data_IF_907379468697
#
_entry.id   IF_907379468697
#
_cell.length_a   1.000
_cell.length_b   1.000
_cell.length_c   1.000
_cell.angle_alpha   90.00
_cell.angle_beta   90.00
_cell.angle_gamma   90.00
#
_symmetry.space_group_name_H-M   'P 1'
#
loop_
_entity.id
_entity.type
_entity.pdbx_description
1 polymer ?
#
# COMPACT_ATOMS: atom_id res chain seq x y z
N UNK A 1 0.67 15.05 -41.93
CA UNK A 1 1.31 14.98 -40.77
C UNK A 1 0.68 13.43 -40.21
N UNK A 2 1.85 12.40 -40.20
CA UNK A 2 1.43 11.38 -39.68
C UNK A 2 1.09 10.92 -37.90
N UNK A 3 -0.21 10.65 -37.78
CA UNK A 3 -0.36 10.92 -36.32
C UNK A 3 0.46 9.90 -35.72
N UNK A 4 1.27 10.74 -34.52
CA UNK A 4 2.43 10.17 -33.53
C UNK A 4 1.19 9.16 -32.23
N UNK A 5 0.26 8.84 -32.63
CA UNK A 5 -0.62 7.74 -31.78
C UNK A 5 0.45 6.31 -31.50
N UNK A 6 1.25 6.65 -30.69
CA UNK A 6 2.32 5.70 -30.07
C UNK A 6 1.51 4.76 -29.37
N UNK A 7 1.06 3.50 -30.11
CA UNK A 7 0.25 2.29 -29.25
C UNK A 7 1.41 1.67 -28.37
N UNK A 8 1.12 2.04 -26.73
CA UNK A 8 1.87 1.53 -25.81
C UNK A 8 1.31 0.39 -25.55
N UNK A 9 1.75 -0.83 -26.31
CA UNK A 9 1.51 -2.40 -25.81
C UNK A 9 1.82 -1.78 -24.11
N UNK A 10 0.71 -2.27 -22.85
CA UNK A 10 0.94 -2.45 -21.90
C UNK A 10 1.17 -4.00 -22.00
N UNK A 11 2.77 -4.24 -21.42
CA UNK A 11 3.09 -5.48 -20.73
C UNK A 11 2.18 -5.95 -19.27
N UNK A 12 1.42 -6.30 -19.21
CA UNK A 12 0.61 -6.58 -17.85
C UNK A 12 1.59 -7.24 -17.24
N UNK A 13 2.04 -8.65 -17.41
CA UNK A 13 3.43 -8.67 -16.57
C UNK A 13 4.34 -7.68 -16.28
N UNK A 14 4.53 -6.73 -16.43
CA UNK A 14 5.78 -5.79 -16.10
C UNK A 14 5.10 -4.73 -15.05
N UNK A 15 3.72 -4.31 -15.42
CA UNK A 15 2.61 -3.80 -14.51
C UNK A 15 2.54 -4.10 -13.34
N UNK A 16 2.08 -5.93 -13.17
CA UNK A 16 1.97 -6.20 -11.70
C UNK A 16 3.29 -6.34 -11.04
N UNK A 17 4.49 -6.69 -11.91
CA UNK A 17 5.69 -6.53 -10.80
C UNK A 17 5.89 -5.42 -10.39
N UNK A 18 5.55 -3.92 -11.24
CA UNK A 18 5.85 -2.58 -10.72
C UNK A 18 4.87 -2.09 -9.69
N UNK A 19 3.67 -3.12 -9.67
CA UNK A 19 2.60 -2.82 -8.19
C UNK A 19 2.75 -3.67 -7.20
N UNK A 20 3.42 -4.69 -7.49
CA UNK A 20 4.48 -5.88 -6.21
C UNK A 20 5.54 -4.63 -5.97
N UNK A 21 6.60 -4.57 -6.43
CA UNK A 21 7.54 -3.36 -5.94
C UNK A 21 6.93 -2.31 -5.10
N UNK A 22 5.94 -1.56 -5.58
CA UNK A 22 5.28 -0.41 -5.23
C UNK A 22 4.51 -0.85 -3.68
N UNK A 23 3.79 -2.28 -3.25
CA UNK A 23 3.45 -2.24 -2.09
C UNK A 23 4.36 -2.81 -1.38
N UNK A 24 5.83 -3.38 -1.78
CA UNK A 24 6.65 -3.48 -0.43
C UNK A 24 7.56 -1.87 0.07
N UNK A 25 7.49 -1.44 -1.08
CA UNK A 25 8.04 -0.03 -0.49
C UNK A 25 7.35 0.89 -0.01
N UNK A 26 6.09 0.62 -0.23
CA UNK A 26 5.28 1.49 0.51
C UNK A 26 4.65 0.84 2.24
N UNK A 27 4.75 -0.55 2.18
CA UNK A 27 5.29 -1.44 3.43
C UNK A 27 5.72 -1.16 4.93
N UNK A 28 7.49 -0.76 3.45
CA UNK A 28 8.98 -1.28 4.34
C UNK A 28 8.59 0.99 4.79
N UNK A 29 8.35 1.88 3.96
CA UNK A 29 7.85 3.05 4.27
C UNK A 29 7.02 3.41 5.49
N UNK A 30 6.21 2.55 5.66
CA UNK A 30 4.97 3.06 6.94
C UNK A 30 6.02 2.13 8.24
N UNK A 31 6.23 1.02 7.99
CA UNK A 31 7.07 0.65 9.08
C UNK A 31 8.25 1.26 9.64
N UNK A 32 9.31 1.94 8.71
CA UNK A 32 10.16 2.59 9.26
C UNK A 32 9.47 4.16 9.58
N UNK A 33 8.66 4.64 9.01
CA UNK A 33 8.18 5.87 9.68
C UNK A 33 7.45 5.65 11.09
N UNK A 34 6.86 4.70 11.48
CA UNK A 34 6.19 3.60 12.75
C UNK A 34 7.44 3.75 13.96
N UNK A 35 8.49 3.25 13.31
CA UNK A 35 9.71 2.65 13.91
C UNK A 35 10.47 4.20 14.37
N UNK A 36 10.77 5.04 13.18
CA UNK A 36 11.26 6.03 13.85
C UNK A 36 10.58 7.16 14.75
N UNK A 37 8.78 7.00 14.60
CA UNK A 37 8.42 7.81 16.02
C UNK A 37 8.75 7.31 17.13
N UNK A 38 8.79 5.88 17.30
CA UNK A 38 8.40 5.10 18.40
C UNK A 38 9.88 5.06 19.31
N UNK A 39 10.81 5.82 18.74
CA UNK A 39 12.39 6.08 19.23
C UNK A 39 12.86 7.15 19.50
N UNK A 40 11.64 8.36 18.88
CA UNK A 40 11.72 9.74 19.19
C UNK A 40 12.73 9.76 18.10
N UNK A 41 13.32 9.35 17.08
CA UNK A 41 13.88 9.91 16.00
C UNK A 41 13.04 11.39 15.36
N UNK A 42 11.45 10.46 14.75
CA UNK A 42 10.56 11.53 14.43
C UNK A 42 9.35 11.90 15.25
N UNK A 43 8.73 13.32 15.14
CA UNK A 43 8.15 13.54 16.28
C UNK A 43 6.75 12.23 16.41
N UNK A 44 6.36 12.08 17.52
CA UNK A 44 5.18 11.46 17.96
C UNK A 44 3.86 12.23 17.55
N UNK A 45 3.05 11.94 16.23
CA UNK A 45 1.92 12.84 16.33
C UNK A 45 0.94 11.26 15.63
N UNK A 46 0.00 11.74 16.41
CA UNK A 46 -1.70 10.81 16.03
C UNK A 46 -1.36 10.44 15.06
N UNK A 47 -2.14 11.82 14.27
CA UNK A 47 -2.06 12.06 12.89
C UNK A 47 -1.06 11.02 12.14
N UNK A 48 -0.09 12.14 12.70
CA UNK A 48 1.23 11.15 11.51
C UNK A 48 1.47 9.42 11.77
N UNK A 49 1.06 8.63 13.15
CA UNK A 49 1.21 7.26 13.22
C UNK A 49 -0.38 6.83 12.48
N UNK A 50 -1.23 7.35 12.65
CA UNK A 50 -2.33 6.71 11.86
C UNK A 50 -2.28 6.65 10.22
N UNK A 51 -1.66 8.12 9.40
CA UNK A 51 -1.33 7.83 8.04
C UNK A 51 -0.34 6.87 7.76
N UNK A 52 1.01 6.38 8.86
CA UNK A 52 1.48 5.68 8.18
C UNK A 52 0.79 4.01 9.01
N UNK A 53 -0.04 3.91 9.88
CA UNK A 53 -0.73 2.73 9.91
C UNK A 53 -1.74 2.39 8.56
N UNK A 54 -2.20 3.39 8.21
CA UNK A 54 -3.24 3.17 7.09
C UNK A 54 -2.51 2.89 6.00
N UNK A 55 -1.16 3.49 5.94
CA UNK A 55 -0.31 3.10 4.44
C UNK A 55 0.30 1.45 4.60
N UNK A 56 0.72 1.25 6.17
CA UNK A 56 0.67 -0.47 6.04
C UNK A 56 -0.72 -1.02 5.62
N UNK A 57 -1.49 -1.04 6.31
CA UNK A 57 -2.94 -1.42 5.52
C UNK A 57 -3.23 -1.52 4.34
N UNK A 58 -3.10 -0.37 3.88
CA UNK A 58 -3.53 -0.36 2.33
C UNK A 58 -2.49 -0.77 1.44
N UNK A 59 -1.09 -1.12 2.00
CA UNK A 59 0.49 -2.30 1.38
C UNK A 59 -0.10 -3.49 1.36
N UNK A 60 -1.14 -3.82 2.37
CA UNK A 60 -1.69 -5.35 2.70
C UNK A 60 -2.94 -5.44 1.80
N UNK A 61 -3.88 -4.32 1.23
CA UNK A 61 -5.10 -4.78 0.36
C UNK A 61 -4.17 -4.68 -1.17
N UNK A 62 -3.69 -4.16 -1.00
CA UNK A 62 -2.62 -4.35 -2.72
C UNK A 62 -2.27 -5.40 -3.00
N UNK A 63 -1.42 -5.82 -1.70
CA UNK A 63 -1.05 -7.35 -1.91
C UNK A 63 -2.06 -8.67 -2.02
N UNK A 64 -2.73 -8.50 -1.32
CA UNK A 64 -4.49 -9.31 -1.50
C UNK A 64 -5.40 -9.23 -2.78
N UNK A 65 -4.83 -8.24 -3.05
CA UNK A 65 -5.45 -7.98 -4.80
C UNK A 65 -4.36 -8.56 -5.95
N UNK A 66 -2.91 -8.96 -5.35
CA UNK A 66 -2.14 -9.49 -6.28
C UNK A 66 -2.22 -11.01 -6.22
N UNK A 67 -2.86 -11.36 -4.76
CA UNK A 67 -2.77 -12.74 -4.75
C UNK A 67 -4.62 -13.40 -5.07
N UNK A 68 -4.98 -12.39 -5.51
CA UNK A 68 -6.09 -12.71 -6.85
C UNK A 68 -7.75 -12.47 -6.01
N UNK A 69 -7.58 -11.42 -4.75
CA UNK A 69 -8.61 -11.22 -3.83
C UNK A 69 -8.97 -9.89 -5.45
N UNK A 70 -10.77 -9.97 -4.84
CA UNK A 70 -11.22 -8.53 -5.71
C UNK A 70 -11.06 -7.38 -4.83
N UNK A 71 -11.12 -6.31 -5.31
CA UNK A 71 -11.12 -4.90 -4.70
C UNK A 71 -11.75 -5.25 -3.41
N UNK A 72 -13.04 -5.47 -3.27
CA UNK A 72 -13.50 -5.33 -2.26
C UNK A 72 -13.29 -6.16 -1.41
N UNK A 73 -13.30 -7.44 -1.58
CA UNK A 73 -12.55 -8.64 -0.59
C UNK A 73 -11.62 -7.48 0.09
N UNK A 74 -10.62 -7.01 -0.71
CA UNK A 74 -9.21 -6.31 0.01
C UNK A 74 -9.83 -5.22 1.08
N UNK A 75 -10.71 -4.68 0.28
CA UNK A 75 -10.76 -3.24 1.42
C UNK A 75 -11.82 -4.52 2.91
N UNK A 76 -12.93 -5.31 2.43
CA UNK A 76 -13.58 -5.64 3.66
C UNK A 76 -12.15 -6.49 4.60
N UNK A 77 -11.28 -7.35 4.51
CA UNK A 77 -10.60 -7.28 5.07
C UNK A 77 -9.17 -6.47 5.69
N UNK A 78 -9.16 -5.03 4.98
CA UNK A 78 -8.45 -4.22 5.61
C UNK A 78 -9.40 -3.10 6.44
N UNK A 79 -10.91 -3.07 6.54
CA UNK A 79 -11.32 -2.79 7.72
C UNK A 79 -11.70 -4.13 9.14
N UNK A 80 -11.92 -5.12 8.43
CA UNK A 80 -12.38 -5.95 9.44
C UNK A 80 -10.77 -5.96 10.43
N UNK A 81 -9.71 -6.55 9.76
CA UNK A 81 -8.10 -6.52 10.97
C UNK A 81 -8.04 -5.02 11.26
N UNK A 82 -9.10 -3.73 11.48
CA UNK A 82 -9.02 -2.69 12.41
C UNK A 82 -10.08 -2.58 13.12
N UNK A 83 -10.78 -3.31 13.06
CA UNK A 83 -11.62 -3.76 14.09
C UNK A 83 -11.05 -4.68 15.73
N UNK A 84 -10.03 -5.51 15.41
CA UNK A 84 -9.48 -6.12 16.31
C UNK A 84 -7.70 -5.47 17.07
N UNK A 85 -7.59 -4.16 16.72
CA UNK A 85 -6.67 -3.16 16.82
C UNK A 85 -7.69 -2.12 18.13
N UNK A 86 -8.86 -1.78 18.55
CA UNK A 86 -9.51 -0.93 19.19
C UNK A 86 -9.68 -1.58 20.91
N UNK A 87 -9.03 -2.97 21.30
CA UNK A 87 -9.19 -3.50 22.86
C UNK A 87 -7.76 -2.85 23.21
#
# INVERSE_FOLDING_TARGET
>A
MKSKITNQHINITTVIDEIEKFQEKIHMSSIAAIALMEIGIAPKSNMAKEKAMLTHEISHAIKNILEGMTAQEAIDKMTEDNEDEED
#
